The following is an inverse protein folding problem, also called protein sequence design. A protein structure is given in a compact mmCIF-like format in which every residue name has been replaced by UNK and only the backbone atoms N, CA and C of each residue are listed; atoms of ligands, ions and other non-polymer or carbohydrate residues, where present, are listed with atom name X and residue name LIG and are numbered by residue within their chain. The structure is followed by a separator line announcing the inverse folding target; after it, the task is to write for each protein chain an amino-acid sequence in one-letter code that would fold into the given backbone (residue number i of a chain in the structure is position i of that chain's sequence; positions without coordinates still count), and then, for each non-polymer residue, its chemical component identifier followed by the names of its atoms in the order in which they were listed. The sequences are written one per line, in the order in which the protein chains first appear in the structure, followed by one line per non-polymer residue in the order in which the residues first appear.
data_IF_330176471846
#
_entry.id   IF_330176471846
#
_cell.length_a   1.000
_cell.length_b   1.000
_cell.length_c   1.000
_cell.angle_alpha   90.00
_cell.angle_beta   90.00
_cell.angle_gamma   90.00
#
_symmetry.space_group_name_H-M   'P 1'
#
loop_
_entity.id
_entity.type
_entity.pdbx_description
1 polymer ?
#
# COMPACT_ATOMS: atom_id res chain seq x y z
N UNK A 1 -12.88 -17.75 5.50
CA UNK A 1 -11.68 -17.39 4.67
C UNK A 1 -11.85 -17.70 3.04
N UNK A 2 -12.10 -16.73 2.19
CA UNK A 2 -12.31 -17.07 1.20
C UNK A 2 -10.92 -16.42 0.27
N UNK A 3 -10.40 -17.55 -0.56
CA UNK A 3 -8.94 -17.52 -1.23
C UNK A 3 -9.46 -16.80 -2.37
N UNK A 4 -10.43 -16.43 -3.05
CA UNK A 4 -10.99 -15.69 -4.38
C UNK A 4 -10.90 -14.21 -3.87
N UNK A 5 -11.93 -14.47 -2.81
CA UNK A 5 -12.04 -12.92 -2.32
C UNK A 5 -10.36 -12.35 -1.93
N UNK A 6 -9.56 -13.05 -1.30
CA UNK A 6 -8.42 -12.69 -0.68
C UNK A 6 -7.71 -12.47 -1.89
N UNK A 7 -7.54 -12.95 -2.82
CA UNK A 7 -6.42 -12.62 -4.24
C UNK A 7 -7.33 -10.92 -5.11
N UNK A 8 -8.37 -10.87 -4.79
CA UNK A 8 -9.07 -9.70 -5.42
C UNK A 8 -8.56 -8.51 -4.15
N UNK A 9 -8.63 -8.68 -3.09
CA UNK A 9 -8.40 -8.05 -2.01
C UNK A 9 -6.93 -7.21 -2.55
N UNK A 10 -6.14 -8.40 -2.82
CA UNK A 10 -4.92 -8.01 -3.32
C UNK A 10 -4.19 -7.18 -4.25
N UNK A 11 -4.82 -7.60 -5.36
CA UNK A 11 -4.49 -6.76 -6.52
C UNK A 11 -5.34 -5.90 -6.72
N UNK A 12 -6.82 -5.36 -5.62
CA UNK A 12 -7.17 -3.92 -5.47
C UNK A 12 -6.25 -3.46 -4.89
N UNK A 13 -5.81 -3.50 -3.67
CA UNK A 13 -4.89 -3.13 -2.62
C UNK A 13 -3.63 -2.69 -3.70
N UNK A 14 -2.81 -3.59 -4.54
CA UNK A 14 -1.58 -2.94 -5.28
C UNK A 14 -1.97 -2.30 -6.55
N UNK A 15 -2.95 -1.99 -6.84
CA UNK A 15 -3.55 -1.49 -8.22
C UNK A 15 -3.93 -0.44 -7.53
N UNK A 16 -4.35 0.37 -6.76
CA UNK A 16 -4.65 1.30 -5.52
C UNK A 16 -3.67 2.01 -5.53
N UNK A 17 -2.48 1.72 -4.54
CA UNK A 17 -1.44 2.29 -3.65
C UNK A 17 -0.63 2.40 -5.20
N UNK A 18 -0.40 1.57 -5.89
CA UNK A 18 1.04 2.16 -7.06
C UNK A 18 0.52 2.60 -8.10
N UNK A 19 -0.80 2.75 -8.62
CA UNK A 19 -1.61 3.95 -8.98
C UNK A 19 -1.68 4.85 -9.13
N UNK A 20 -1.55 5.84 -7.54
CA UNK A 20 -1.21 7.31 -7.35
C UNK A 20 -1.89 7.28 -6.05
N UNK A 21 -2.90 6.06 -5.64
CA UNK A 21 -3.43 6.21 -4.44
C UNK A 21 -3.32 5.15 -2.91
N UNK A 22 -2.36 5.58 -2.66
CA UNK A 22 -1.39 4.58 -1.30
C UNK A 22 -2.28 4.80 0.01
N UNK A 23 -2.81 6.42 0.32
CA UNK A 23 -3.85 6.06 1.39
C UNK A 23 -4.73 5.70 1.12
N UNK A 24 -5.68 6.02 0.43
CA UNK A 24 -6.63 4.71 -0.27
C UNK A 24 -7.00 3.52 0.17
N UNK A 25 -5.77 3.00 -0.49
CA UNK A 25 -5.62 1.70 -0.83
C UNK A 25 -5.22 0.84 0.76
N UNK A 26 -4.66 1.80 1.41
CA UNK A 26 -4.47 1.48 3.15
C UNK A 26 -5.76 1.63 3.88
N UNK A 27 -6.94 3.00 3.79
CA UNK A 27 -7.76 2.86 4.15
C UNK A 27 -8.85 1.58 3.84
N UNK A 28 -8.97 1.20 2.66
CA UNK A 28 -9.73 0.46 2.05
C UNK A 28 -9.62 -1.27 2.37
N UNK A 29 -8.06 -1.61 2.47
CA UNK A 29 -7.58 -2.40 2.56
C UNK A 29 -6.22 -3.04 3.60
N UNK A 30 -6.04 -2.52 4.37
CA UNK A 30 -5.08 -2.89 5.38
C UNK A 30 -5.88 -2.78 6.69
N UNK A 31 -5.46 -3.87 7.69
CA UNK A 31 -6.16 -3.60 9.33
C UNK A 31 -5.60 -2.88 9.80
N UNK A 32 -5.75 -2.36 11.17
CA UNK A 32 -5.44 -1.69 12.09
C UNK A 32 -3.80 -1.45 12.20
N UNK A 33 -3.26 -3.05 11.92
CA UNK A 33 -1.87 -3.37 11.83
C UNK A 33 -1.33 -3.30 10.70
N UNK A 34 -0.06 -2.43 10.20
CA UNK A 34 0.61 -2.99 9.05
C UNK A 34 2.21 -3.68 9.47
N UNK A 35 2.91 -4.65 9.58
CA UNK A 35 4.02 -4.95 9.27
C UNK A 35 4.79 -4.44 7.90
N UNK A 36 5.89 -3.96 8.48
CA UNK A 36 6.77 -3.50 6.69
C UNK A 36 8.15 -4.66 6.82
N UNK A 37 8.77 -5.00 5.66
CA UNK A 37 9.98 -6.15 5.76
C UNK A 37 10.98 -5.28 4.87
N UNK A 38 10.21 -4.40 4.01
CA UNK A 38 11.54 -3.28 3.55
C UNK A 38 11.86 -2.40 4.48
N UNK A 39 13.32 -2.56 4.59
CA UNK A 39 13.67 -1.70 5.67
C UNK A 39 13.78 0.22 5.62
N UNK A 40 14.03 0.37 4.24
CA UNK A 40 13.53 1.42 3.97
C UNK A 40 12.67 2.03 4.19
N UNK A 41 11.30 1.70 4.83
CA UNK A 41 10.23 1.91 4.72
C UNK A 41 9.78 1.78 6.92
N UNK A 42 9.23 2.96 7.16
CA UNK A 42 9.19 2.90 8.60
C UNK A 42 7.84 2.13 8.84
N UNK A 43 7.88 1.73 10.01
CA UNK A 43 6.27 0.86 10.39
C UNK A 43 5.57 1.27 10.24
N UNK A 44 3.94 0.46 10.18
CA UNK A 44 2.81 0.83 10.28
C UNK A 44 2.47 1.90 9.12
N UNK A 45 1.14 1.64 8.96
CA UNK A 45 0.23 2.56 7.87
C UNK A 45 0.96 3.86 7.33
N UNK A 46 1.17 4.42 8.38
CA UNK A 46 2.07 6.20 8.15
C UNK A 46 3.28 5.91 7.17
N UNK A 47 4.08 4.88 7.75
CA UNK A 47 4.91 4.67 6.57
C UNK A 47 4.90 4.56 5.33
N UNK A 48 3.90 3.33 5.14
CA UNK A 48 4.00 3.14 3.86
C UNK A 48 3.20 4.20 3.08
N UNK A 49 2.41 5.38 3.21
CA UNK A 49 1.64 6.46 2.89
C UNK A 49 2.62 7.42 2.55
N UNK A 50 3.83 7.58 3.68
CA UNK A 50 4.95 8.47 3.19
C UNK A 50 5.57 8.16 2.36
N UNK A 51 5.88 6.96 2.30
CA UNK A 51 7.08 6.15 1.21
C UNK A 51 6.60 6.52 -0.05
N UNK A 52 5.02 5.39 -0.13
CA UNK A 52 4.75 5.52 -1.31
C UNK A 52 4.33 6.91 -2.39
N UNK A 53 3.51 7.79 -1.70
CA UNK A 53 3.23 9.14 -1.60
C UNK A 53 4.79 9.88 -2.29
N UNK A 54 6.31 9.75 -1.55
CA UNK A 54 7.59 10.23 -1.92
C UNK A 54 7.72 9.69 -3.05
N UNK A 55 7.56 8.34 -3.61
CA UNK A 55 8.04 7.29 -4.55
C UNK A 55 7.38 8.19 -5.89
N UNK A 56 6.18 8.43 -5.63
CA UNK A 56 4.95 8.81 -6.99
C UNK A 56 5.60 10.05 -7.30
N UNK A 57 6.40 11.10 -6.62
CA UNK A 57 6.90 12.48 -6.68
C UNK A 57 8.10 12.22 -6.93
N UNK A 58 8.92 11.75 -6.19
CA UNK A 58 10.26 11.51 -6.51
C UNK A 58 11.02 10.74 -8.05
N UNK A 59 9.66 9.74 -8.32
CA UNK A 59 9.92 8.98 -9.72
C UNK A 59 8.21 8.74 -10.11
N UNK A 60 8.31 9.96 -11.16
CA UNK A 60 6.75 9.63 -11.56
C UNK A 60 6.42 8.87 -12.62
N UNK A 61 7.58 8.35 -13.11
CA UNK A 61 7.68 7.69 -14.59
C UNK A 61 8.61 6.03 -14.87
N UNK A 62 8.07 5.67 -12.95
CA UNK A 62 8.72 4.25 -13.10
C UNK A 62 7.61 3.55 -13.32
#
# INVERSE_FOLDING_TARGET
MNLQQNKENAIAFYRTAYEGAPREAIEAYVGSQYIQHNPDVADGTQGFIDYFERMQREYPEK
#
